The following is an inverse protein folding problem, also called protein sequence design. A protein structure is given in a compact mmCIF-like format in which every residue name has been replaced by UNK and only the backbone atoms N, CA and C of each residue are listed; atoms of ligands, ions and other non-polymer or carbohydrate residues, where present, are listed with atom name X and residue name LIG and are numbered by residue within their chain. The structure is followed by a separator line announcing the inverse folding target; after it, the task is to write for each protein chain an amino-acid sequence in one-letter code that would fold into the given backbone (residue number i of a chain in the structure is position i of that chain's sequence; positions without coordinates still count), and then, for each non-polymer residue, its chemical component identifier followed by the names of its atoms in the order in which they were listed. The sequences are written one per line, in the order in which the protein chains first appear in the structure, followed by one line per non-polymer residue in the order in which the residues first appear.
data_IF_143074513352
#
_entry.id   IF_143074513352
#
_cell.length_a   1.000
_cell.length_b   1.000
_cell.length_c   1.000
_cell.angle_alpha   90.00
_cell.angle_beta   90.00
_cell.angle_gamma   90.00
#
_symmetry.space_group_name_H-M   'P 1'
#
loop_
_entity.id
_entity.type
_entity.pdbx_description
1 polymer ?
#
# COMPACT_ATOMS: atom_id res chain seq x y z
N UNK A 1 20.19 -9.44 56.22
CA UNK A 1 19.25 -9.17 55.39
C UNK A 1 19.43 -8.29 54.38
N UNK A 2 19.98 -8.62 53.61
CA UNK A 2 20.69 -7.91 52.10
C UNK A 2 19.53 -8.53 51.03
N UNK A 3 18.08 -8.09 50.39
CA UNK A 3 17.60 -7.99 49.35
C UNK A 3 18.22 -7.56 48.14
N UNK A 4 18.75 -8.22 47.20
CA UNK A 4 18.86 -7.43 45.93
C UNK A 4 17.49 -7.88 44.98
N UNK A 5 16.73 -6.62 45.10
CA UNK A 5 15.75 -6.65 44.19
C UNK A 5 16.71 -6.43 42.32
N UNK A 6 16.64 -7.51 41.72
CA UNK A 6 16.70 -7.37 39.83
C UNK A 6 15.81 -6.79 39.37
N UNK A 7 16.52 -5.51 38.56
CA UNK A 7 14.95 -4.91 37.85
C UNK A 7 14.72 -5.56 36.87
N UNK A 8 13.60 -6.13 36.34
CA UNK A 8 13.33 -7.27 35.01
C UNK A 8 12.96 -5.76 34.40
N UNK A 9 14.42 -5.84 33.04
CA UNK A 9 14.32 -4.26 31.73
C UNK A 9 13.20 -5.68 30.65
N UNK A 10 12.19 -4.90 30.79
CA UNK A 10 10.91 -5.25 29.83
C UNK A 10 11.58 -4.98 28.16
N UNK A 11 12.56 -5.52 27.50
CA UNK A 11 12.69 -5.23 26.08
C UNK A 11 11.30 -5.46 25.27
N UNK A 12 10.41 -4.29 25.19
CA UNK A 12 9.01 -4.61 24.19
C UNK A 12 9.76 -4.05 22.60
N UNK A 13 9.91 -5.22 22.09
CA UNK A 13 10.33 -5.32 21.00
C UNK A 13 9.29 -4.62 20.02
N UNK A 14 9.45 -3.64 19.94
CA UNK A 14 8.01 -3.23 18.51
C UNK A 14 8.39 -3.91 17.57
N UNK A 15 7.87 -5.24 16.95
CA UNK A 15 7.38 -5.58 15.48
C UNK A 15 6.57 -4.63 14.97
N UNK A 16 7.03 -3.60 13.85
CA UNK A 16 6.27 -3.24 12.83
C UNK A 16 5.16 -4.49 12.48
N UNK A 17 3.86 -4.42 11.98
CA UNK A 17 3.18 -5.06 11.81
C UNK A 17 3.48 -4.47 9.66
N UNK A 18 3.87 -5.36 8.79
CA UNK A 18 3.83 -5.03 6.97
C UNK A 18 2.92 -5.41 6.52
N UNK A 19 2.50 -5.13 5.17
CA UNK A 19 1.86 -5.56 4.15
C UNK A 19 2.42 -5.78 2.84
N UNK A 20 1.92 -6.87 1.86
CA UNK A 20 2.18 -7.28 1.10
C UNK A 20 1.32 -6.64 -0.23
N UNK A 21 1.27 -6.14 -1.13
CA UNK A 21 0.56 -5.57 -2.41
C UNK A 21 0.62 -6.36 -3.32
N UNK A 22 -0.24 -7.64 -3.20
CA UNK A 22 0.01 -8.85 -4.55
C UNK A 22 -0.33 -8.18 -5.51
N UNK A 23 -2.19 -7.44 -5.81
CA UNK A 23 -2.32 -6.78 -6.75
C UNK A 23 -2.99 -5.52 -6.97
N UNK A 24 -2.68 -4.73 -7.84
CA UNK A 24 -1.32 -5.10 -8.98
C UNK A 24 -0.65 -5.25 -7.94
N UNK A 25 0.99 -5.82 -9.41
CA UNK A 25 1.88 -6.19 -8.30
C UNK A 25 2.65 -4.79 -7.78
N UNK A 26 2.97 -5.17 -6.52
CA UNK A 26 3.82 -3.75 -6.08
C UNK A 26 5.22 -3.83 -6.82
N UNK A 27 5.90 -2.24 -7.31
CA UNK A 27 7.05 -2.12 -7.89
C UNK A 27 8.61 -2.41 -6.98
N UNK A 28 7.84 -3.33 -5.77
CA UNK A 28 8.83 -4.35 -5.28
C UNK A 28 8.28 -3.82 -3.43
N UNK A 29 9.52 -4.51 -2.45
CA UNK A 29 9.15 -4.56 -1.43
C UNK A 29 10.09 -5.16 -0.44
N UNK A 30 10.46 -3.95 0.52
CA UNK A 30 11.27 -4.44 1.63
C UNK A 30 10.78 -4.03 2.87
N UNK A 31 10.70 -4.98 4.02
CA UNK A 31 9.87 -4.41 5.19
C UNK A 31 10.82 -3.52 5.99
N UNK A 32 12.13 -3.35 5.89
CA UNK A 32 12.56 -2.25 6.71
C UNK A 32 12.18 -0.68 6.17
N UNK A 33 11.83 -0.64 4.81
CA UNK A 33 11.85 0.44 3.91
C UNK A 33 10.09 0.99 3.80
N UNK A 34 9.42 -0.15 3.94
CA UNK A 34 8.24 0.20 3.65
C UNK A 34 7.70 1.32 4.08
N UNK A 35 7.79 2.14 5.41
CA UNK A 35 7.81 3.16 5.96
C UNK A 35 7.97 4.47 5.35
N UNK A 36 9.35 4.33 4.50
CA UNK A 36 9.31 5.03 3.34
C UNK A 36 8.48 5.19 2.49
N UNK A 37 8.25 6.71 2.73
CA UNK A 37 7.10 7.32 1.82
C UNK A 37 8.01 8.02 -0.11
N UNK A 38 7.01 7.81 -0.82
CA UNK A 38 6.05 7.09 -1.20
C UNK A 38 5.80 5.89 -1.29
N UNK A 39 6.65 5.45 -1.63
CA UNK A 39 6.23 3.65 -2.10
C UNK A 39 7.39 3.11 -1.42
N UNK A 40 7.80 2.98 -0.39
CA UNK A 40 8.41 2.23 0.58
C UNK A 40 9.69 1.75 -0.17
N UNK A 41 10.48 3.41 -0.13
CA UNK A 41 11.70 3.78 -0.79
C UNK A 41 11.95 3.08 -2.97
N UNK A 42 10.78 2.37 -3.27
CA UNK A 42 11.26 1.84 -4.72
C UNK A 42 10.42 2.91 -5.28
N UNK A 43 11.06 3.09 -6.56
CA UNK A 43 11.06 3.68 -7.81
C UNK A 43 9.93 2.71 -8.58
N UNK A 44 8.87 3.40 -8.63
CA UNK A 44 7.97 2.32 -9.84
C UNK A 44 7.97 2.64 -11.32
N UNK A 45 8.72 1.69 -11.97
CA UNK A 45 8.75 1.71 -12.95
C UNK A 45 7.55 1.24 -14.15
N UNK A 46 6.95 1.64 -15.04
CA UNK A 46 5.58 2.37 -15.97
C UNK A 46 6.19 2.11 -17.11
N UNK A 47 5.33 0.39 -17.56
CA UNK A 47 5.69 0.45 -19.03
C UNK A 47 4.80 -0.51 -19.83
N UNK A 48 4.94 -0.68 -21.11
CA UNK A 48 4.02 -1.67 -21.78
C UNK A 48 3.83 -2.98 -21.19
N UNK A 49 4.63 -3.49 -20.06
CA UNK A 49 4.19 -4.89 -19.23
C UNK A 49 3.63 -4.65 -18.48
N UNK A 50 3.56 -3.98 -17.52
CA UNK A 50 2.43 -2.74 -16.42
C UNK A 50 1.00 -3.89 -16.41
N UNK A 51 0.39 -3.97 -15.93
CA UNK A 51 -0.60 -4.53 -15.49
C UNK A 51 -1.41 -3.55 -16.39
N UNK A 52 -2.90 -3.81 -17.20
CA UNK A 52 -3.74 -3.11 -17.58
C UNK A 52 -5.16 -3.59 -16.41
N UNK A 53 -5.22 -1.88 -15.86
CA UNK A 53 -6.56 -1.84 -14.79
C UNK A 53 -7.60 -0.87 -15.48
N UNK A 54 -8.84 -1.46 -15.19
CA UNK A 54 -9.85 -0.78 -15.90
C UNK A 54 -10.01 0.63 -15.03
N UNK A 55 -10.26 1.73 -15.60
CA UNK A 55 -10.86 3.13 -15.04
C UNK A 55 -12.17 2.58 -14.27
N UNK A 56 -13.00 2.48 -14.93
CA UNK A 56 -14.23 2.23 -13.64
C UNK A 56 -14.24 0.67 -12.85
N UNK A 57 -13.73 0.06 -13.09
CA UNK A 57 -13.76 -1.04 -11.88
C UNK A 57 -12.45 -1.64 -11.87
N UNK A 58 -11.59 -2.24 -10.88
CA UNK A 58 -10.21 -2.58 -10.63
C UNK A 58 -10.23 -3.21 -9.20
N UNK A 59 -9.40 -3.98 -9.14
CA UNK A 59 -9.19 -4.77 -7.81
C UNK A 59 -7.84 -4.26 -7.13
N UNK A 60 -7.72 -4.35 -5.62
CA UNK A 60 -6.10 -4.66 -5.28
C UNK A 60 -6.50 -5.94 -4.58
N UNK A 61 -5.59 -6.55 -4.01
CA UNK A 61 -4.96 -7.66 -3.20
C UNK A 61 -3.85 -7.43 -2.19
N UNK A 62 -4.30 -7.29 -0.91
CA UNK A 62 -3.20 -7.21 0.44
C UNK A 62 -3.50 -7.95 1.01
N UNK A 63 -1.91 -8.61 1.17
CA UNK A 63 -1.55 -9.33 2.35
C UNK A 63 -1.48 -8.37 3.88
N UNK A 64 -2.44 -8.77 4.80
CA UNK A 64 -2.37 -7.85 5.88
C UNK A 64 -1.33 -8.44 7.15
N UNK A 65 -0.48 -8.03 8.33
CA UNK A 65 -0.20 -8.60 9.01
C UNK A 65 -0.85 -7.79 10.63
N UNK A 66 -0.99 -6.78 10.37
CA UNK A 66 -1.76 -5.82 11.42
C UNK A 66 -2.93 -6.82 11.72
N UNK A 67 -3.40 -6.61 13.55
CA UNK A 67 -4.80 -6.86 13.94
C UNK A 67 -6.38 -6.30 12.73
N UNK A 68 -5.59 -5.01 13.12
CA UNK A 68 -6.45 -3.80 12.72
C UNK A 68 -5.85 -3.07 11.45
N UNK A 69 -6.06 -2.90 10.14
CA UNK A 69 -5.76 -1.76 9.33
C UNK A 69 -6.80 -0.69 8.74
N UNK A 70 -5.94 0.92 8.67
CA UNK A 70 -6.82 1.77 8.24
C UNK A 70 -5.80 1.61 6.82
N UNK A 71 -6.71 1.44 5.42
CA UNK A 71 -6.28 1.49 4.38
C UNK A 71 -6.70 3.14 3.46
N UNK A 72 -5.40 3.70 2.92
CA UNK A 72 -5.67 4.61 2.12
C UNK A 72 -5.49 4.08 0.84
N UNK A 73 -5.80 4.43 -0.42
CA UNK A 73 -6.02 3.68 -2.22
C UNK A 73 -5.71 5.54 -2.63
N UNK A 74 -4.47 5.55 -3.22
CA UNK A 74 -4.32 6.57 -4.28
C UNK A 74 -4.00 5.90 -5.07
N UNK A 75 -4.07 7.35 -6.43
CA UNK A 75 -3.78 6.93 -8.38
C UNK A 75 -3.20 8.49 -8.43
N UNK A 76 -2.32 7.93 -9.38
CA UNK A 76 -1.57 9.06 -9.91
C UNK A 76 -1.23 8.53 -11.22
N UNK A 77 -1.21 9.64 -12.42
CA UNK A 77 -0.93 9.43 -13.64
C UNK A 77 0.40 10.49 -14.13
N UNK A 78 0.85 10.49 -13.10
CA UNK A 78 2.58 11.10 -12.85
C UNK A 78 3.60 9.79 -12.71
N UNK A 79 3.82 9.71 -13.89
CA UNK A 79 5.24 8.06 -13.61
C UNK A 79 6.39 8.47 -13.24
N UNK A 80 6.78 9.90 -13.09
CA UNK A 80 8.17 10.07 -12.65
C UNK A 80 7.75 10.91 -11.11
N UNK A 81 8.78 11.12 -10.51
CA UNK A 81 8.39 11.60 -8.76
C UNK A 81 8.83 13.64 -9.72
N UNK A 82 8.10 14.63 -8.89
CA UNK A 82 7.50 14.17 -7.59
C UNK A 82 5.77 13.61 -8.15
N UNK A 83 5.04 12.62 -7.58
CA UNK A 83 3.79 12.36 -8.05
C UNK A 83 2.81 13.14 -7.47
N UNK A 84 1.62 13.44 -8.42
CA UNK A 84 0.47 14.01 -7.87
C UNK A 84 -0.58 12.92 -7.62
N UNK A 85 -0.52 12.34 -6.33
CA UNK A 85 -1.73 11.32 -5.70
C UNK A 85 -3.14 11.93 -5.53
N UNK A 86 -4.41 11.46 -5.60
CA UNK A 86 -5.39 11.81 -5.69
C UNK A 86 -6.34 10.18 -4.85
N UNK A 87 -7.03 10.56 -4.09
CA UNK A 87 -7.75 9.18 -3.25
C UNK A 87 -8.55 8.57 -4.07
N UNK A 88 -8.62 7.55 -4.47
CA UNK A 88 -9.11 6.05 -5.24
C UNK A 88 -10.79 6.35 -4.30
N UNK A 89 -10.78 5.69 -3.07
CA UNK A 89 -11.79 5.26 -2.54
C UNK A 89 -11.75 6.07 -0.99
N UNK A 90 -12.74 6.31 -0.41
CA UNK A 90 -12.46 6.62 1.22
C UNK A 90 -11.89 5.77 1.76
N UNK A 91 -11.31 5.68 3.15
CA UNK A 91 -10.71 5.08 4.07
C UNK A 91 -11.31 3.77 4.33
N UNK A 92 -10.84 2.53 3.78
CA UNK A 92 -11.01 1.35 4.28
C UNK A 92 -10.50 0.69 5.91
N UNK A 93 -11.55 0.52 6.48
CA UNK A 93 -10.97 -0.47 7.42
C UNK A 93 -11.12 -2.14 7.57
N UNK A 94 -10.34 -2.63 8.14
CA UNK A 94 -9.93 -4.13 8.24
C UNK A 94 -9.86 -4.51 9.45
N UNK A 95 -10.84 -5.81 10.02
CA UNK A 95 -9.81 -5.94 11.14
C UNK A 95 -9.59 -8.07 10.61
N UNK A 96 -8.39 -8.20 11.59
CA UNK A 96 -7.95 -9.53 11.08
C UNK A 96 -6.47 -9.63 10.18
N UNK A 97 -5.64 -10.60 10.31
CA UNK A 97 -5.00 -10.78 9.64
C UNK A 97 -5.13 -12.03 8.48
N UNK A 98 -4.65 -11.26 7.08
CA UNK A 98 -4.67 -12.49 5.99
C UNK A 98 -4.87 -11.45 4.64
N UNK A 99 -5.29 -12.27 3.65
CA UNK A 99 -5.44 -11.76 2.71
C UNK A 99 -7.15 -11.26 2.46
N UNK A 100 -6.97 -9.85 1.97
CA UNK A 100 -7.99 -9.49 1.42
C UNK A 100 -7.85 -8.57 0.41
N UNK A 101 -9.39 -8.59 -0.58
CA UNK A 101 -9.61 -7.94 -1.46
C UNK A 101 -10.42 -6.62 -1.75
N UNK A 102 -10.02 -5.57 -2.41
CA UNK A 102 -11.40 -5.14 -2.63
C UNK A 102 -11.45 -4.50 -3.57
N UNK A 103 -12.91 -5.26 -4.41
CA UNK A 103 -12.61 -5.42 -5.83
C UNK A 103 -13.36 -4.54 -6.82
N UNK A 104 -13.86 -2.89 -6.05
CA UNK A 104 -14.97 -1.99 -7.45
C UNK A 104 -13.98 -0.97 -6.74
N UNK A 105 -13.12 -0.95 -7.24
CA UNK A 105 -12.07 0.95 -6.94
C UNK A 105 -12.22 1.17 -8.61
N UNK A 106 -12.24 2.59 -8.55
CA UNK A 106 -12.11 3.83 -10.07
C UNK A 106 -11.80 4.55 -9.52
N UNK A 107 -10.65 4.83 -10.88
CA UNK A 107 -10.10 6.03 -11.04
C UNK A 107 -11.06 7.00 -12.41
N UNK A 108 -10.65 8.52 -11.96
CA UNK A 108 -11.35 8.75 -13.21
C UNK A 108 -11.44 9.07 -14.68
N UNK A 109 -12.40 8.46 -15.59
CA UNK A 109 -12.46 8.01 -16.78
C UNK A 109 -11.40 8.67 -18.09
N UNK A 110 -11.15 9.91 -17.35
CA UNK A 110 -9.80 10.76 -18.50
C UNK A 110 -8.61 9.91 -18.15
N UNK A 111 -8.24 9.11 -17.64
CA UNK A 111 -7.36 8.07 -17.34
C UNK A 111 -7.05 6.79 -17.91
N UNK A 112 -8.40 6.80 -18.57
CA UNK A 112 -7.94 5.78 -19.84
C UNK A 112 -6.73 6.32 -20.89
N UNK A 113 -6.16 4.96 -21.03
CA UNK A 113 -5.34 5.22 -21.91
C UNK A 113 -3.73 5.92 -21.18
N UNK A 114 -3.59 6.08 -20.40
CA UNK A 114 -2.77 6.65 -19.48
C UNK A 114 -1.94 5.84 -18.88
N UNK A 115 -0.28 5.66 -18.91
CA UNK A 115 0.07 5.20 -17.97
C UNK A 115 0.28 5.45 -16.18
N UNK A 116 0.43 5.02 -15.32
CA UNK A 116 -0.09 5.03 -13.67
C UNK A 116 1.25 4.72 -13.01
N UNK A 117 0.22 5.03 -11.52
CA UNK A 117 0.90 4.51 -9.95
C UNK A 117 -0.65 4.45 -9.38
N UNK A 118 -0.68 3.08 -8.62
CA UNK A 118 -1.88 3.15 -7.65
C UNK A 118 -0.45 3.17 -6.56
N UNK A 119 -0.80 3.63 -5.23
CA UNK A 119 -0.52 3.72 -3.76
C UNK A 119 -1.53 3.03 -3.03
N UNK A 120 -1.11 2.41 -2.12
CA UNK A 120 -1.56 1.94 -0.87
C UNK A 120 -0.91 2.31 0.29
N UNK A 121 -1.16 2.90 0.81
CA UNK A 121 -0.61 3.11 2.37
C UNK A 121 -1.77 2.12 3.65
N UNK A 122 -1.10 1.86 4.36
CA UNK A 122 -1.93 1.36 5.35
C UNK A 122 -1.17 2.47 6.88
N UNK A 123 -2.13 3.24 7.36
CA UNK A 123 -2.42 3.45 8.39
C UNK A 123 -2.39 3.13 9.76
N UNK A 124 -1.71 2.43 9.92
CA UNK A 124 -2.00 1.41 11.95
C UNK A 124 -1.02 1.75 12.54
N UNK A 125 -1.11 1.47 13.70
CA UNK A 125 -0.87 2.24 15.20
C UNK A 125 0.69 2.17 15.32
N UNK A 126 1.49 1.85 14.79
CA UNK A 126 2.96 1.50 14.44
C UNK A 126 3.53 2.40 13.51
N UNK A 127 2.73 3.44 12.52
CA UNK A 127 3.16 4.20 11.88
C UNK A 127 2.62 4.11 10.10
N UNK A 128 2.53 4.59 9.18
CA UNK A 128 2.86 4.72 7.61
C UNK A 128 2.95 3.67 7.38
N UNK A 129 2.46 3.03 6.15
CA UNK A 129 3.62 1.98 5.35
C UNK A 129 2.99 2.34 4.04
N UNK A 130 3.83 1.92 3.04
CA UNK A 130 3.49 2.39 1.35
C UNK A 130 3.87 1.47 0.76
N UNK A 131 3.29 1.04 0.13
CA UNK A 131 3.46 0.33 -1.48
C UNK A 131 2.85 0.78 -2.49
N UNK A 132 3.67 0.96 -3.43
CA UNK A 132 2.77 1.23 -5.06
C UNK A 132 3.32 0.72 -6.31
N UNK A 133 2.59 -0.03 -6.90
CA UNK A 133 2.08 -0.87 -8.35
C UNK A 133 1.99 0.63 -9.60
N UNK A 134 3.13 0.24 -10.28
CA UNK A 134 2.82 0.48 -11.42
C UNK A 134 2.08 -0.39 -12.28
N UNK A 135 1.36 0.74 -12.99
CA UNK A 135 -0.13 0.27 -14.21
C UNK A 135 -0.27 1.15 -15.36
N UNK A 136 -1.01 0.03 -16.24
CA UNK A 136 -1.53 0.91 -17.85
C UNK A 136 -2.91 1.21 -17.22
N UNK A 137 -4.13 2.09 -17.61
CA UNK A 137 -5.11 2.29 -16.94
C UNK A 137 -5.80 2.32 -18.48
N UNK A 138 -6.75 1.56 -18.91
CA UNK A 138 -7.54 1.06 -20.13
C UNK A 138 -9.00 1.72 -19.37
N UNK A 139 -9.83 1.52 -21.01
CA UNK A 139 -10.92 2.09 -20.69
C UNK A 139 -12.02 0.81 -20.12
N UNK A 140 -13.05 1.14 -19.67
CA UNK A 140 -14.13 0.22 -18.59
C UNK A 140 -14.64 -0.30 -19.82
N UNK A 141 -15.29 -1.59 -19.89
CA UNK A 141 -16.08 -2.58 -20.57
C UNK A 141 -17.19 -2.89 -19.82
#
# INVERSE_FOLDING_TARGET
MRSQLFPLLAMATVTSAHFILHWPPSAGFNDDLESTSPCGSFTPVVDGSSPEIQVNRFAVKIQNVHPQGEWIFRGSVDTEAPYNFSDVTPIVNTTGIGDFCLDYMSVPNEWAGKAGIIQVVDSSVDGMLYQCAPVNFVAGS
#
